data_IF_223882173728
#
_entry.id   IF_223882173728
#
_cell.length_a   1.000
_cell.length_b   1.000
_cell.length_c   1.000
_cell.angle_alpha   90.00
_cell.angle_beta   90.00
_cell.angle_gamma   90.00
#
_symmetry.space_group_name_H-M   'P 1'
#
loop_
_entity.id
_entity.type
_entity.pdbx_description
1 polymer ?
#
# COMPACT_ATOMS: atom_id res chain seq x y z
N UNK A 1 -7.35 -16.03 6.03
CA UNK A 1 -7.97 -15.30 6.20
C UNK A 1 -8.07 -14.82 4.60
N UNK A 2 -9.67 -14.29 4.16
CA UNK A 2 -9.67 -14.44 2.95
C UNK A 2 -8.74 -13.48 2.28
N UNK A 3 -8.34 -13.33 1.11
CA UNK A 3 -7.56 -12.50 0.29
C UNK A 3 -7.74 -11.08 0.45
N UNK A 4 -8.99 -10.58 0.15
CA UNK A 4 -9.83 -9.38 -0.10
C UNK A 4 -9.86 -8.63 1.33
N UNK A 5 -10.07 -9.45 2.03
CA UNK A 5 -10.18 -9.29 3.78
C UNK A 5 -8.44 -8.46 4.35
N UNK A 6 -7.35 -9.38 3.91
CA UNK A 6 -5.97 -9.10 4.14
C UNK A 6 -5.81 -8.05 3.40
N UNK A 7 -6.09 -7.50 1.76
CA UNK A 7 -5.78 -6.82 1.20
C UNK A 7 -6.53 -5.28 1.68
N UNK A 8 -7.77 -5.29 2.08
CA UNK A 8 -8.40 -4.20 2.56
C UNK A 8 -7.97 -3.54 4.11
N UNK A 9 -7.31 -4.86 5.38
CA UNK A 9 -6.94 -4.39 6.40
C UNK A 9 -5.57 -4.07 5.95
N UNK A 10 -4.94 -4.52 5.05
CA UNK A 10 -3.36 -3.48 4.81
C UNK A 10 -3.48 -2.39 3.98
N UNK A 11 -4.38 -1.79 3.24
CA UNK A 11 -4.52 -0.57 2.54
C UNK A 11 -4.28 0.62 3.33
N UNK A 12 -4.90 0.80 3.88
CA UNK A 12 -4.45 2.22 4.65
C UNK A 12 -2.36 1.89 4.83
N UNK A 13 -1.95 0.89 5.34
CA UNK A 13 -0.38 1.01 5.91
C UNK A 13 0.09 0.66 4.76
N UNK A 14 -0.19 0.20 3.74
CA UNK A 14 0.65 0.48 2.44
C UNK A 14 0.55 2.06 1.58
N UNK A 15 -0.77 2.41 1.63
CA UNK A 15 -1.03 4.02 1.22
C UNK A 15 0.42 4.75 2.22
N UNK A 16 0.22 4.32 3.90
CA UNK A 16 1.38 4.73 4.31
C UNK A 16 2.66 4.62 4.31
N UNK A 17 2.72 3.45 4.06
CA UNK A 17 4.41 2.86 3.40
C UNK A 17 5.07 3.60 2.18
N UNK A 18 3.77 3.37 1.33
CA UNK A 18 4.56 4.05 0.12
C UNK A 18 4.74 5.37 -0.06
N UNK A 19 4.05 6.45 0.71
CA UNK A 19 4.29 8.15 0.88
C UNK A 19 5.63 7.97 1.34
N UNK A 20 5.55 7.18 2.82
CA UNK A 20 7.22 7.20 3.14
C UNK A 20 8.61 6.82 2.65
N UNK A 21 8.26 5.84 1.95
CA UNK A 21 9.06 5.85 0.74
C UNK A 21 9.31 6.32 -0.20
N UNK A 22 8.16 7.49 -0.62
CA UNK A 22 8.34 8.43 -1.17
C UNK A 22 9.22 9.57 -1.02
N UNK A 23 9.36 10.15 0.65
CA UNK A 23 9.43 11.11 1.42
C UNK A 23 11.21 10.66 1.30
N UNK A 24 11.40 9.12 1.78
CA UNK A 24 12.86 9.28 1.47
C UNK A 24 13.58 9.13 0.45
N UNK A 25 13.09 8.66 -0.70
CA UNK A 25 13.51 8.75 -2.10
C UNK A 25 13.61 10.43 -2.11
N UNK A 26 12.83 10.93 -2.25
CA UNK A 26 13.26 12.64 -2.05
C UNK A 26 14.14 12.79 -1.64
N UNK A 27 14.12 12.58 -0.16
CA UNK A 27 15.44 13.02 0.54
C UNK A 27 16.87 12.41 0.20
N UNK A 28 16.77 11.29 -0.46
CA UNK A 28 18.20 11.01 -1.08
C UNK A 28 18.56 11.30 -2.43
N UNK A 29 17.63 12.00 -3.46
CA UNK A 29 17.42 12.86 -4.30
C UNK A 29 18.10 14.58 -3.77
N UNK A 30 17.59 14.88 -2.69
CA UNK A 30 18.52 15.94 -2.03
C UNK A 30 19.33 16.33 -2.13
N UNK A 31 20.15 14.78 -0.88
CA UNK A 31 21.54 14.45 -0.59
C UNK A 31 22.32 14.00 -1.68
N UNK A 32 22.15 14.10 -2.85
CA UNK A 32 22.36 13.36 -3.78
C UNK A 32 22.70 15.33 -4.52
N UNK A 33 22.05 15.85 -4.43
CA UNK A 33 22.43 17.43 -5.29
C UNK A 33 23.33 17.84 -4.65
N UNK A 34 22.90 17.93 -3.16
CA UNK A 34 24.23 18.37 -2.36
C UNK A 34 25.38 17.80 -1.85
N UNK A 35 25.69 16.68 -2.70
CA UNK A 35 27.34 15.87 -2.67
C UNK A 35 27.27 17.09 -3.97
N UNK A 36 27.07 16.88 -5.47
CA UNK A 36 27.22 17.45 -6.04
C UNK A 36 27.30 19.04 -6.33
N UNK A 37 27.35 19.98 -5.03
CA UNK A 37 27.54 21.16 -4.97
C UNK A 37 28.74 21.00 -4.40
N UNK A 38 29.05 20.20 -3.19
CA UNK A 38 30.27 20.23 -2.71
C UNK A 38 31.66 19.42 -2.75
N UNK A 39 31.80 19.30 -3.83
CA UNK A 39 32.51 18.81 -4.78
C UNK A 39 33.94 19.57 -4.31
N UNK A 40 34.09 20.43 -4.42
CA UNK A 40 35.31 21.37 -4.15
C UNK A 40 35.81 21.56 -3.02
N UNK A 41 35.19 20.81 -2.04
CA UNK A 41 35.74 21.05 -0.40
C UNK A 41 37.65 20.15 -1.07
N UNK A 42 38.47 21.49 -0.06
CA UNK A 42 39.67 20.70 -0.20
C UNK A 42 40.20 19.75 0.88
N UNK A 43 40.51 18.54 0.20
CA UNK A 43 40.97 17.43 0.82
C UNK A 43 39.99 16.53 0.78
N UNK A 44 39.39 16.58 0.23
CA UNK A 44 37.94 15.68 0.07
C UNK A 44 38.68 14.43 -0.96
N UNK A 45 38.59 13.24 -0.45
CA UNK A 45 38.94 12.07 -0.98
C UNK A 45 37.86 11.98 -2.44
N UNK A 46 37.91 12.25 -3.76
CA UNK A 46 37.08 11.91 -4.94
C UNK A 46 36.66 10.84 -4.79
N UNK A 47 37.22 9.40 -4.18
CA UNK A 47 36.73 8.07 -4.62
C UNK A 47 35.43 8.14 -3.51
N UNK A 48 36.11 8.54 -2.57
CA UNK A 48 34.49 8.34 -1.75
C UNK A 48 33.44 8.94 -1.88
N UNK A 49 33.84 10.22 -2.66
CA UNK A 49 32.60 11.37 -2.89
C UNK A 49 31.78 10.86 -3.68
N UNK A 50 32.39 9.87 -4.86
CA UNK A 50 31.55 8.92 -6.18
C UNK A 50 31.23 8.16 -5.22
N UNK A 51 31.45 7.24 -4.40
CA UNK A 51 31.32 6.02 -3.66
C UNK A 51 29.74 6.17 -3.31
N UNK A 52 29.72 7.56 -2.29
CA UNK A 52 28.60 8.06 -1.68
C UNK A 52 27.41 8.27 -2.59
N UNK A 53 27.92 9.16 -3.64
CA UNK A 53 26.96 9.52 -4.91
C UNK A 53 26.27 7.82 -5.51
N UNK A 54 27.01 6.81 -5.75
CA UNK A 54 26.27 5.98 -6.17
C UNK A 54 26.00 5.30 -5.26
N UNK A 55 26.40 5.33 -4.36
CA UNK A 55 25.09 4.35 -3.30
C UNK A 55 24.22 5.33 -2.91
N UNK A 56 23.77 6.57 -2.98
CA UNK A 56 22.56 6.94 -3.30
C UNK A 56 21.67 6.91 -4.51
N UNK A 57 21.87 6.86 -5.27
CA UNK A 57 21.52 6.67 -6.37
C UNK A 57 21.28 5.09 -6.37
N UNK A 58 21.82 3.97 -5.90
CA UNK A 58 21.73 2.71 -5.96
C UNK A 58 20.01 2.48 -4.98
N UNK A 59 20.37 2.97 -3.98
CA UNK A 59 19.02 3.17 -2.90
C UNK A 59 18.11 3.98 -3.54
N UNK A 60 18.12 5.30 -4.01
CA UNK A 60 16.90 5.44 -5.09
C UNK A 60 16.10 4.87 -5.76
N UNK A 61 17.09 4.20 -6.31
CA UNK A 61 16.34 2.80 -7.97
C UNK A 61 15.79 1.97 -6.69
N UNK A 62 16.53 1.30 -5.60
CA UNK A 62 15.73 0.17 -4.93
C UNK A 62 13.92 0.68 -4.47
N UNK A 63 14.46 2.17 -3.94
CA UNK A 63 13.10 2.90 -3.33
C UNK A 63 12.08 2.97 -4.07
N UNK A 64 12.79 3.00 -5.97
CA UNK A 64 11.70 3.03 -6.88
C UNK A 64 10.94 1.85 -6.96
N UNK A 65 11.91 1.07 -6.94
CA UNK A 65 11.10 -0.58 -7.15
C UNK A 65 10.56 -0.86 -6.21
N UNK A 66 10.51 -0.70 -4.90
CA UNK A 66 9.12 -0.99 -3.41
C UNK A 66 8.09 -0.18 -3.97
N UNK A 67 8.72 1.70 -4.63
CA UNK A 67 7.36 2.45 -4.62
C UNK A 67 6.07 1.49 -5.52
N UNK A 68 6.68 1.41 -7.07
CA UNK A 68 5.92 0.56 -8.11
C UNK A 68 4.89 -0.21 -7.76
N UNK A 69 6.00 -1.31 -6.83
CA UNK A 69 5.03 -2.57 -6.28
C UNK A 69 3.92 -1.99 -5.35
N UNK A 70 4.21 -1.41 -4.28
CA UNK A 70 2.91 -0.77 -3.42
C UNK A 70 1.69 -0.29 -4.42
N UNK A 71 2.45 0.67 -5.46
CA UNK A 71 1.42 1.43 -6.43
C UNK A 71 1.01 0.67 -7.49
N UNK A 72 0.93 -0.44 -7.77
CA UNK A 72 0.23 -2.03 -8.55
C UNK A 72 -0.32 -2.20 -7.33
N UNK A 73 -0.08 -2.62 -6.28
CA UNK A 73 -1.18 -3.60 -5.13
C UNK A 73 -2.40 -2.67 -4.76
N UNK A 74 -1.97 -0.81 -4.57
CA UNK A 74 -2.93 -0.66 -4.24
C UNK A 74 -4.20 0.03 -5.19
N UNK A 75 -3.54 0.15 -6.64
CA UNK A 75 -4.48 0.43 -7.51
C UNK A 75 -5.00 -0.82 -7.82
N UNK A 76 -4.50 -1.72 -7.90
CA UNK A 76 -5.72 -2.82 -8.14
C UNK A 76 -6.62 -3.11 -7.09
N UNK A 77 -6.21 -2.58 -5.82
CA UNK A 77 -7.47 -2.89 -4.61
C UNK A 77 -8.50 -2.08 -5.27
N UNK A 78 -7.84 -0.45 -5.48
CA UNK A 78 -8.72 0.45 -5.50
C UNK A 78 -9.93 0.37 -6.66
N UNK A 79 -9.21 0.03 -8.02
CA UNK A 79 -9.78 -0.23 -8.79
C UNK A 79 -10.94 -1.33 -8.88
N UNK A 80 -10.62 -2.72 -7.98
CA UNK A 80 -11.96 -3.21 -7.81
C UNK A 80 -12.83 -2.84 -7.04
N UNK A 81 -12.59 -2.15 -6.18
CA UNK A 81 -13.50 -1.12 -5.08
C UNK A 81 -14.27 -0.76 -5.66
N UNK A 82 -13.61 0.06 -6.33
CA UNK A 82 -14.49 1.28 -7.43
C UNK A 82 -15.59 0.41 -8.73
N UNK A 83 -14.93 -0.89 -9.43
CA UNK A 83 -15.75 -1.26 -10.58
C UNK A 83 -16.97 -2.35 -9.80
N UNK A 84 -16.34 -3.30 -9.04
CA UNK A 84 -17.23 -4.55 -8.58
C UNK A 84 -17.89 -4.55 -7.27
N UNK A 85 -17.73 -3.04 -6.35
CA UNK A 85 -19.03 -2.77 -5.49
C UNK A 85 -19.72 -1.57 -6.02
N UNK A 86 -21.08 -1.48 -5.01
CA UNK A 86 -21.88 -0.54 -5.08
C UNK A 86 -21.55 0.80 -4.13
N UNK A 87 -22.26 1.69 -4.24
CA UNK A 87 -22.02 2.79 -3.22
C UNK A 87 -21.77 2.70 -2.18
N UNK A 88 -22.81 1.52 -0.96
CA UNK A 88 -23.17 1.62 -0.27
C UNK A 88 -21.80 0.46 -0.14
N UNK A 89 -21.65 -0.53 -0.31
CA UNK A 89 -20.38 -1.45 -0.44
C UNK A 89 -19.14 -0.90 -0.70
N UNK A 90 -19.03 0.09 -1.25
CA UNK A 90 -17.59 0.94 -1.13
C UNK A 90 -17.70 1.69 0.22
N UNK A 91 -18.64 2.41 0.63
CA UNK A 91 -18.73 3.26 2.07
C UNK A 91 -18.37 2.43 2.85
N UNK A 92 -19.35 1.09 3.04
CA UNK A 92 -18.84 -0.32 4.10
C UNK A 92 -17.46 -0.71 3.97
N UNK A 93 -16.56 -0.62 2.94
CA UNK A 93 -15.30 -1.23 3.00
C UNK A 93 -14.57 -0.08 3.56
N UNK A 94 -14.47 0.84 3.06
CA UNK A 94 -13.79 2.60 3.46
C UNK A 94 -14.15 2.53 5.30
N UNK A 95 -15.09 2.45 5.71
CA UNK A 95 -15.35 2.53 7.61
C UNK A 95 -14.43 1.16 7.82
N UNK A 96 -14.76 0.09 7.12
CA UNK A 96 -13.85 -0.71 7.61
C UNK A 96 -12.41 -1.15 7.24
N UNK A 97 -11.72 -0.43 6.44
CA UNK A 97 -10.13 -0.03 6.45
C UNK A 97 -9.67 0.68 7.52
N UNK A 98 -10.73 1.65 7.77
CA UNK A 98 -9.95 3.21 8.29
C UNK A 98 -10.48 2.92 9.90
N UNK A 99 -11.24 1.81 10.61
CA UNK A 99 -11.27 1.51 12.21
C UNK A 99 -10.96 0.10 12.06
N UNK A 100 -9.88 0.25 13.14
CA UNK A 100 -9.37 -1.23 13.26
C UNK A 100 -9.79 -2.30 14.21
N UNK A 101 -10.05 -3.16 14.10
CA UNK A 101 -11.06 -3.84 15.38
C UNK A 101 -10.02 -4.34 16.09
N UNK A 102 -8.82 -4.08 16.70
CA UNK A 102 -7.88 -4.77 17.50
C UNK A 102 -7.99 -3.00 18.42
N UNK A 103 -8.02 -3.73 19.64
CA UNK A 103 -7.86 -3.04 20.94
C UNK A 103 -9.21 -2.00 21.27
N UNK A 104 -9.91 -1.51 20.70
CA UNK A 104 -11.16 -0.53 20.43
C UNK A 104 -12.22 -0.88 20.08
N UNK A 105 -13.10 -2.22 20.70
CA UNK A 105 -14.12 -2.74 20.31
C UNK A 105 -15.42 -1.37 19.92
N UNK A 106 -16.01 -1.41 19.02
CA UNK A 106 -17.12 -0.68 18.62
C UNK A 106 -16.33 0.43 17.99
N UNK A 107 -15.31 0.83 17.91
CA UNK A 107 -15.37 1.91 16.79
C UNK A 107 -15.90 1.63 15.42
N UNK A 108 -15.68 0.35 14.65
CA UNK A 108 -15.97 0.18 13.42
C UNK A 108 -17.61 0.15 13.43
N UNK A 109 -18.19 -0.23 14.54
CA UNK A 109 -19.39 -0.28 14.68
C UNK A 109 -20.12 1.23 15.08
N UNK A 110 -19.44 2.23 15.62
CA UNK A 110 -19.72 3.44 15.90
C UNK A 110 -20.02 4.49 14.49
N UNK A 111 -18.83 3.87 13.80
CA UNK A 111 -18.50 4.84 12.44
C UNK A 111 -19.66 4.49 11.48
N UNK A 112 -20.04 3.15 11.48
CA UNK A 112 -20.97 2.65 10.84
C UNK A 112 -22.26 3.30 11.30
N UNK A 113 -22.91 3.28 12.27
CA UNK A 113 -24.14 3.60 12.80
C UNK A 113 -23.84 5.41 12.52
N UNK A 114 -22.59 6.07 12.51
CA UNK A 114 -23.27 7.48 12.08
C UNK A 114 -23.22 7.69 10.32
N UNK A 115 -22.91 6.55 9.69
CA UNK A 115 -22.88 6.98 8.16
C UNK A 115 -24.61 5.94 8.33
N UNK A 116 -24.91 5.93 9.31
CA UNK A 116 -26.19 5.11 8.72
C UNK A 116 -26.66 3.75 8.59
N UNK A 117 -25.17 2.84 8.70
CA UNK A 117 -25.87 1.42 9.46
C UNK A 117 -25.75 0.67 10.61
N UNK A 118 -27.08 -0.05 10.72
CA UNK A 118 -26.79 -1.01 11.86
C UNK A 118 -26.13 -2.03 11.84
N UNK A 119 -25.73 -2.01 12.84
CA UNK A 119 -24.37 -3.42 13.18
C UNK A 119 -24.24 -4.41 12.55
N UNK A 120 -25.76 -4.91 12.16
CA UNK A 120 -26.49 -6.20 11.44
C UNK A 120 -25.77 -6.12 10.34
N UNK A 121 -26.47 -4.94 9.29
CA UNK A 121 -26.06 -4.43 8.06
C UNK A 121 -25.17 -4.24 7.35
N UNK A 122 -24.52 -3.69 8.40
CA UNK A 122 -23.07 -2.72 8.14
C UNK A 122 -21.98 -4.59 8.15
N UNK A 123 -22.23 -5.30 9.39
CA UNK A 123 -21.38 -6.76 8.72
C UNK A 123 -22.36 -7.56 7.59
N UNK A 124 -22.97 -7.66 7.37
CA UNK A 124 -23.95 -8.04 6.07
C UNK A 124 -23.21 -7.40 4.91
N UNK A 125 -23.42 -6.55 4.89
CA UNK A 125 -22.80 -5.88 3.50
C UNK A 125 -20.88 -6.04 3.33
N UNK A 126 -20.30 -5.99 4.10
CA UNK A 126 -19.08 -5.99 4.64
C UNK A 126 -18.44 -7.85 4.08
N UNK A 127 -19.21 -8.81 4.55
CA UNK A 127 -19.20 -9.91 4.24
C UNK A 127 -19.33 -10.29 2.83
N UNK A 128 -20.53 -9.38 2.37
CA UNK A 128 -21.23 -9.71 0.63
C UNK A 128 -19.71 -8.81 -0.31
N UNK A 129 -19.17 -7.56 0.82
CA UNK A 129 -17.83 -7.05 -0.32
C UNK A 129 -17.06 -8.00 0.05
N UNK A 130 -16.50 -8.45 0.35
CA UNK A 130 -15.34 -9.29 0.54
C UNK A 130 -15.81 -9.99 -0.31
N UNK A 131 -16.85 -10.89 -0.41
CA UNK A 131 -17.20 -12.52 -1.28
C UNK A 131 -17.13 -11.41 -2.54
N UNK A 132 -17.47 -10.42 -3.06
CA UNK A 132 -17.18 -10.21 -4.50
C UNK A 132 -15.98 -9.75 -4.99
N UNK A 133 -15.09 -9.11 -3.85
CA UNK A 133 -14.06 -8.80 -4.45
C UNK A 133 -12.61 -10.13 -4.19
N UNK A 134 -13.22 -11.20 -3.58
CA UNK A 134 -12.23 -12.49 -3.70
C UNK A 134 -12.54 -13.03 -4.96
N UNK A 135 -13.75 -12.78 -5.55
CA UNK A 135 -14.04 -13.35 -7.27
C UNK A 135 -12.78 -12.70 -8.00
N UNK A 136 -12.65 -11.58 -7.71
CA UNK A 136 -10.92 -10.89 -8.48
C UNK A 136 -9.92 -11.10 -8.00
N UNK A 137 -9.55 -11.03 -7.03
CA UNK A 137 -8.22 -10.97 -5.88
C UNK A 137 -7.54 -12.08 -5.36
N UNK A 138 -8.72 -13.51 -4.99
CA UNK A 138 -8.38 -14.49 -4.74
C UNK A 138 -7.83 -15.23 -5.77
N UNK A 139 -8.62 -15.13 -6.98
CA UNK A 139 -8.02 -15.47 -8.42
C UNK A 139 -7.14 -15.19 -9.23
N UNK A 140 -6.52 -14.10 -9.00
CA UNK A 140 -5.31 -13.72 -9.00
C UNK A 140 -4.28 -14.38 -8.12
N UNK A 141 -4.42 -14.82 -6.71
CA UNK A 141 -3.59 -15.41 -6.22
C UNK A 141 -3.51 -16.22 -6.49
N UNK A 142 -4.16 -17.31 -6.66
CA UNK A 142 -4.10 -18.31 -7.39
C UNK A 142 -3.34 -18.64 -8.59
N UNK A 143 -3.82 -17.67 -9.67
CA UNK A 143 -3.07 -17.95 -10.88
C UNK A 143 -1.46 -17.60 -10.84
N UNK A 144 -1.13 -16.92 -9.51
CA UNK A 144 0.04 -16.88 -9.15
C UNK A 144 1.07 -17.99 -8.62
N UNK A 145 -0.14 -18.47 -7.84
CA UNK A 145 0.83 -19.22 -7.17
C UNK A 145 1.13 -20.52 -8.32
N UNK A 146 -0.09 -20.81 -9.16
CA UNK A 146 0.27 -21.84 -9.67
C UNK A 146 1.63 -21.12 -11.07
N UNK A 147 1.47 -20.86 -11.45
CA UNK A 147 2.86 -19.84 -12.06
C UNK A 147 4.16 -20.30 -11.91
N UNK A 148 4.01 -20.09 -10.30
CA UNK A 148 5.17 -20.36 -9.60
C UNK A 148 5.48 -21.89 -9.57
N UNK A 149 4.24 -22.51 -9.40
CA UNK A 149 4.65 -24.00 -9.77
C UNK A 149 4.85 -24.77 -10.54
N UNK A 150 4.93 -23.97 -11.95
CA UNK A 150 5.21 -24.07 -13.14
C UNK A 150 6.54 -23.60 -13.80
N UNK A 151 7.41 -23.19 -12.64
CA UNK A 151 8.44 -22.27 -13.43
C UNK A 151 9.42 -23.08 -12.38
N UNK A 152 9.24 -24.11 -11.13
CA UNK A 152 10.04 -25.39 -10.70
C UNK A 152 9.97 -26.12 -11.15
#
# INVERSE_FOLDING_TARGET
MQESKYQVVNWKRWKDTKRILEETRDQLKDDRKAITYSKEMPGTNHMSVIQRYNKILENTDIYDGYIHAYKIVIERLENCIATLLNQEQRKAIIIYANNPGKGESGMREQEALKQGFSRAKFYEVINQSFNILDTVLALESVQKTDAGLIQD
#
